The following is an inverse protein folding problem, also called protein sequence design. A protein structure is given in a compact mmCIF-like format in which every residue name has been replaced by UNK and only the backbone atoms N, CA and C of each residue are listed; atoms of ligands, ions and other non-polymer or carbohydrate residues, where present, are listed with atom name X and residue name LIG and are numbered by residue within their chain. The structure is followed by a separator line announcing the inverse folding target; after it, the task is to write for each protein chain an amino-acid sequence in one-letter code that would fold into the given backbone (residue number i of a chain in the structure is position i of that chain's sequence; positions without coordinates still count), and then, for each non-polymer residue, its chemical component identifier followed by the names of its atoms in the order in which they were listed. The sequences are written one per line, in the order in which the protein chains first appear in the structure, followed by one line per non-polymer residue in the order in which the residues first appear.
data_IF_626874359851
#
_entry.id   IF_626874359851
#
_cell.length_a   1.000
_cell.length_b   1.000
_cell.length_c   1.000
_cell.angle_alpha   90.00
_cell.angle_beta   90.00
_cell.angle_gamma   90.00
#
_symmetry.space_group_name_H-M   'P 1'
#
loop_
_entity.id
_entity.type
_entity.pdbx_description
1 polymer ?
#
# COMPACT_ATOMS: atom_id res chain seq x y z
N UNK A 1 13.73 -21.96 -15.54
CA UNK A 1 12.40 -20.91 -15.47
C UNK A 1 13.12 -19.83 -15.41
N UNK A 2 12.20 -18.88 -16.12
CA UNK A 2 12.68 -17.08 -16.22
C UNK A 2 12.01 -17.21 -14.15
N UNK A 3 13.00 -16.48 -13.58
CA UNK A 3 12.54 -16.20 -11.72
C UNK A 3 11.46 -15.19 -12.17
N UNK A 4 10.09 -15.19 -11.37
CA UNK A 4 8.90 -14.66 -11.37
C UNK A 4 9.32 -13.51 -10.67
N UNK A 5 9.45 -12.02 -11.23
CA UNK A 5 9.87 -11.08 -10.89
C UNK A 5 8.68 -9.99 -10.72
N UNK A 6 8.32 -9.13 -9.78
CA UNK A 6 7.59 -8.00 -9.54
C UNK A 6 7.65 -6.62 -10.27
N UNK A 7 6.87 -5.94 -10.55
CA UNK A 7 6.16 -6.12 -10.77
C UNK A 7 5.30 -6.98 -12.30
N UNK A 8 4.50 -7.34 -12.23
CA UNK A 8 4.09 -8.04 -13.32
C UNK A 8 3.21 -7.14 -14.35
N UNK A 9 2.90 -7.36 -16.03
CA UNK A 9 2.40 -6.50 -16.61
C UNK A 9 0.95 -6.05 -16.37
N UNK A 10 0.34 -7.20 -16.02
CA UNK A 10 -0.96 -7.01 -14.90
C UNK A 10 -1.05 -7.36 -13.99
N UNK A 11 -1.38 -6.51 -13.06
CA UNK A 11 -1.15 -6.53 -11.73
C UNK A 11 -2.40 -6.05 -10.51
N UNK A 12 -2.05 -6.14 -9.01
CA UNK A 12 -3.01 -5.74 -8.46
C UNK A 12 -2.35 -4.53 -7.19
N UNK A 13 -2.87 -4.13 -6.10
CA UNK A 13 -2.40 -3.14 -5.23
C UNK A 13 -2.67 -4.49 -4.00
N UNK A 14 -3.47 -5.07 -3.69
CA UNK A 14 -2.81 -6.16 -2.50
C UNK A 14 -4.59 -6.44 -2.20
N UNK A 15 -5.25 -5.35 -1.56
CA UNK A 15 -6.43 -5.60 -0.64
C UNK A 15 -7.72 -5.94 -1.66
N UNK A 16 -8.20 -6.78 -0.91
CA UNK A 16 -10.08 -7.64 -1.67
C UNK A 16 -10.46 -7.06 -0.66
N UNK A 17 -12.09 -6.91 -1.21
CA UNK A 17 -13.08 -6.65 -0.71
C UNK A 17 -13.16 -8.74 0.47
N UNK A 18 -13.45 -8.13 1.73
CA UNK A 18 -13.60 -9.00 3.05
C UNK A 18 -15.41 -9.80 2.62
N UNK A 19 -15.20 -11.31 2.42
CA UNK A 19 -16.11 -12.10 2.30
C UNK A 19 -17.46 -11.61 3.72
N UNK A 20 -18.20 -12.09 3.69
CA UNK A 20 -19.58 -11.49 4.73
C UNK A 20 -19.14 -12.90 5.71
N UNK A 21 -18.34 -13.69 5.75
CA UNK A 21 -18.63 -14.71 7.18
C UNK A 21 -17.14 -14.48 7.47
N UNK A 22 -16.20 -13.85 7.15
CA UNK A 22 -15.15 -13.23 7.59
C UNK A 22 -15.63 -11.96 8.63
N UNK A 23 -16.45 -11.11 7.95
CA UNK A 23 -16.62 -10.20 8.62
C UNK A 23 -17.66 -9.96 9.99
N UNK A 24 -18.38 -11.35 9.21
CA UNK A 24 -19.16 -12.25 10.71
C UNK A 24 -18.80 -12.69 12.00
N UNK A 25 -17.20 -13.28 11.41
CA UNK A 25 -16.70 -13.93 12.72
C UNK A 25 -15.42 -12.74 13.14
N UNK A 26 -14.97 -11.45 12.42
CA UNK A 26 -14.62 -10.52 13.37
C UNK A 26 -15.64 -9.76 14.13
N UNK A 27 -16.87 -10.10 13.48
CA UNK A 27 -17.93 -9.21 14.66
C UNK A 27 -17.88 -9.67 16.48
N UNK A 28 -18.05 -11.29 16.24
CA UNK A 28 -17.93 -12.54 16.94
C UNK A 28 -16.78 -12.52 17.61
N UNK A 29 -15.65 -12.39 17.43
CA UNK A 29 -14.44 -12.24 17.68
C UNK A 29 -14.19 -10.97 19.16
N UNK A 30 -14.54 -9.58 18.08
CA UNK A 30 -15.01 -8.58 19.08
C UNK A 30 -16.20 -8.12 20.03
N UNK A 31 -16.86 -9.10 19.79
CA UNK A 31 -17.99 -9.55 20.72
C UNK A 31 -17.97 -10.62 21.86
N UNK A 32 -16.57 -11.32 22.04
CA UNK A 32 -16.02 -12.24 22.74
C UNK A 32 -16.70 -13.85 22.85
N UNK A 33 -17.45 -13.67 21.21
CA UNK A 33 -18.07 -15.17 20.99
C UNK A 33 -17.45 -16.47 20.67
N UNK A 34 -16.24 -15.97 20.29
CA UNK A 34 -15.33 -16.78 19.53
C UNK A 34 -14.01 -16.25 19.72
N UNK A 35 -12.81 -17.00 20.48
CA UNK A 35 -11.58 -16.93 20.35
C UNK A 35 -10.51 -16.32 19.09
N UNK A 36 -9.48 -15.95 19.34
CA UNK A 36 -8.70 -15.82 18.35
C UNK A 36 -8.09 -17.01 17.61
N UNK A 37 -8.41 -18.27 17.70
CA UNK A 37 -7.98 -19.34 17.29
C UNK A 37 -9.10 -20.27 16.12
N UNK A 38 -10.15 -19.81 16.33
CA UNK A 38 -11.65 -19.93 15.89
C UNK A 38 -11.11 -18.54 14.67
N UNK A 39 -11.45 -17.39 14.85
CA UNK A 39 -10.91 -16.46 13.60
C UNK A 39 -10.01 -16.61 13.21
N UNK A 40 -8.64 -17.34 13.80
CA UNK A 40 -7.73 -17.37 12.50
C UNK A 40 -8.01 -18.57 11.89
N UNK A 41 -8.53 -19.79 12.13
CA UNK A 41 -9.10 -20.50 11.10
C UNK A 41 -10.02 -19.93 10.31
N UNK A 42 -10.93 -19.14 10.62
CA UNK A 42 -12.09 -18.53 8.95
C UNK A 42 -10.89 -17.55 8.51
N UNK A 43 -9.78 -16.75 8.84
CA UNK A 43 -9.15 -16.03 8.34
C UNK A 43 -8.37 -16.93 7.33
N UNK A 44 -7.84 -18.12 7.62
CA UNK A 44 -7.42 -18.81 7.03
C UNK A 44 -7.57 -19.69 5.55
N UNK A 45 -9.17 -19.91 5.94
CA UNK A 45 -9.93 -20.55 4.80
C UNK A 45 -10.05 -19.31 3.88
N UNK A 46 -10.61 -18.55 4.42
CA UNK A 46 -11.01 -17.37 3.34
C UNK A 46 -9.58 -16.45 2.72
N UNK A 47 -9.03 -16.83 3.25
CA UNK A 47 -7.62 -16.75 2.50
C UNK A 47 -7.06 -17.31 1.52
N UNK A 48 -7.52 -18.72 1.76
CA UNK A 48 -6.93 -20.02 0.69
C UNK A 48 -7.85 -19.53 -0.77
N UNK A 49 -8.52 -19.52 -0.53
CA UNK A 49 -10.30 -19.37 -0.88
C UNK A 49 -9.77 -18.10 -1.97
N UNK A 50 -9.32 -16.65 -1.65
CA UNK A 50 -9.03 -15.71 -1.90
C UNK A 50 -7.74 -16.39 -2.96
N UNK A 51 -7.02 -16.97 -2.63
CA UNK A 51 -5.56 -16.99 -3.52
C UNK A 51 -5.82 -17.92 -4.45
N UNK A 52 -6.64 -19.02 -4.17
CA UNK A 52 -7.46 -19.69 -5.49
C UNK A 52 -8.00 -19.36 -6.52
N UNK A 53 -8.47 -18.25 -6.32
CA UNK A 53 -9.00 -17.29 -7.10
C UNK A 53 -8.11 -16.17 -8.18
N UNK A 54 -7.17 -15.74 -6.93
CA UNK A 54 -6.07 -14.75 -7.71
C UNK A 54 -5.47 -15.71 -8.34
N UNK A 55 -5.19 -16.95 -8.54
CA UNK A 55 -3.96 -18.10 -9.54
C UNK A 55 -5.20 -18.95 -10.48
N UNK A 56 -6.64 -18.45 -10.42
CA UNK A 56 -7.57 -19.51 -11.73
C UNK A 56 -7.75 -17.81 -12.52
N UNK A 57 -8.00 -16.53 -11.90
CA UNK A 57 -7.91 -15.29 -12.75
C UNK A 57 -6.48 -15.03 -13.49
N UNK A 58 -5.09 -16.13 -13.45
CA UNK A 58 -3.37 -15.95 -14.13
C UNK A 58 -3.11 -14.77 -13.53
N UNK A 59 -3.02 -14.40 -12.48
CA UNK A 59 -2.31 -13.29 -11.46
C UNK A 59 -0.87 -14.02 -11.23
N UNK A 60 0.11 -13.45 -11.34
CA UNK A 60 1.67 -14.23 -10.43
C UNK A 60 1.96 -13.24 -9.63
N UNK A 61 1.21 -12.13 -8.83
CA UNK A 61 1.51 -12.22 -7.28
C UNK A 61 -0.11 -12.84 -6.76
N UNK A 62 0.15 -13.03 -5.50
CA UNK A 62 -0.84 -13.30 -4.52
C UNK A 62 -0.50 -13.07 -3.06
N UNK A 63 -1.31 -12.48 -2.84
CA UNK A 63 -1.92 -12.11 -1.13
C UNK A 63 -2.60 -12.60 -0.27
N UNK A 64 -2.85 -12.18 0.82
CA UNK A 64 -3.65 -12.61 1.92
C UNK A 64 -5.21 -11.60 1.21
N UNK A 65 -5.18 -10.70 0.68
CA UNK A 65 -5.79 -9.55 0.59
C UNK A 65 -6.39 -8.76 1.83
N UNK A 66 -5.44 -9.07 2.25
CA UNK A 66 -5.52 -7.88 3.89
C UNK A 66 -6.52 -8.28 4.65
N UNK A 67 -6.70 -9.59 4.84
CA UNK A 67 -8.19 -10.24 5.57
C UNK A 67 -7.84 -10.50 6.93
N UNK A 68 -7.04 -10.15 7.69
CA UNK A 68 -6.38 -10.50 8.67
C UNK A 68 -6.46 -9.01 9.02
N UNK A 69 -6.34 -8.04 8.53
CA UNK A 69 -6.43 -6.33 8.60
C UNK A 69 -7.85 -5.59 8.97
N UNK A 70 -7.96 -4.85 9.91
CA UNK A 70 -8.95 -3.90 10.27
C UNK A 70 -8.60 -2.73 9.22
N UNK A 71 -7.48 -2.07 9.73
CA UNK A 71 -6.83 -1.27 8.81
C UNK A 71 -5.72 -1.56 8.14
N UNK A 72 -5.43 -1.01 6.35
CA UNK A 72 -4.27 -1.71 5.90
C UNK A 72 -3.26 -0.92 6.49
N UNK A 73 -3.00 -0.12 7.17
CA UNK A 73 -1.54 0.26 7.88
C UNK A 73 -1.03 0.22 9.50
N UNK A 74 -2.53 0.43 10.36
CA UNK A 74 -2.61 0.52 12.11
C UNK A 74 -2.34 -0.93 12.40
N UNK A 75 -2.62 -1.94 11.66
CA UNK A 75 -2.80 -3.16 11.83
C UNK A 75 -1.22 -4.38 11.67
N UNK A 76 -0.27 -3.16 10.90
CA UNK A 76 0.85 -3.44 10.59
C UNK A 76 1.70 -2.49 11.70
N UNK A 77 1.32 -0.99 11.77
CA UNK A 77 2.00 -0.74 13.00
C UNK A 77 1.91 -1.23 14.25
N UNK A 78 1.38 -1.90 14.64
CA UNK A 78 -0.04 -2.90 16.14
C UNK A 78 1.40 -3.58 16.22
N UNK A 79 2.22 -4.15 15.25
CA UNK A 79 2.71 -5.05 15.56
C UNK A 79 4.41 -4.70 15.84
N UNK A 80 4.57 -3.51 15.91
CA UNK A 80 6.14 -3.12 16.21
C UNK A 80 6.05 -3.17 18.14
N UNK A 81 7.15 -3.18 18.38
CA UNK A 81 7.31 -2.94 20.48
C UNK A 81 7.51 -1.81 20.57
N UNK A 82 6.76 -1.11 21.28
CA UNK A 82 6.80 0.06 21.68
C UNK A 82 5.61 1.04 20.89
N UNK A 83 4.65 0.63 20.60
CA UNK A 83 3.60 1.03 19.77
C UNK A 83 2.50 0.57 20.58
N UNK A 84 1.39 1.04 20.72
CA UNK A 84 0.40 0.92 21.10
C UNK A 84 -0.70 1.32 20.56
N UNK A 85 -1.72 0.34 20.78
CA UNK A 85 -3.47 0.74 19.92
C UNK A 85 -3.66 1.28 20.46
N UNK A 86 -4.51 2.81 20.37
CA UNK A 86 -5.26 3.69 21.18
C UNK A 86 -6.18 4.38 19.75
N UNK A 87 -7.37 4.92 20.63
CA UNK A 87 -8.38 5.59 20.00
C UNK A 87 -8.18 7.22 19.92
N UNK A 88 -8.67 7.79 19.04
CA UNK A 88 -8.48 9.23 18.87
C UNK A 88 -9.90 9.87 19.11
N UNK A 89 -9.76 11.09 19.10
CA UNK A 89 -11.75 11.71 19.13
C UNK A 89 -12.01 11.88 17.74
N UNK A 90 -11.52 12.02 16.52
CA UNK A 90 -11.49 11.89 15.02
C UNK A 90 -10.75 10.68 14.67
N UNK A 91 -11.81 9.87 13.76
CA UNK A 91 -10.85 9.28 12.42
C UNK A 91 -10.30 10.14 11.39
N UNK A 92 -9.81 9.29 10.49
CA UNK A 92 -9.42 9.90 9.22
C UNK A 92 -10.54 10.64 8.45
N UNK A 93 -10.06 11.90 7.84
CA UNK A 93 -11.54 11.93 6.79
C UNK A 93 -11.15 11.90 5.29
N UNK A 94 -12.23 12.09 5.26
CA UNK A 94 -12.62 11.29 3.37
C UNK A 94 -13.73 11.96 2.55
N UNK A 95 -13.41 12.62 1.75
CA UNK A 95 -14.89 12.98 1.16
C UNK A 95 -16.19 12.75 1.06
N UNK A 96 -16.68 12.86 2.18
CA UNK A 96 -18.01 12.69 2.65
C UNK A 96 -18.21 11.64 4.09
N UNK A 97 -16.76 11.33 4.36
CA UNK A 97 -16.94 9.81 4.98
C UNK A 97 -15.66 9.88 5.82
N UNK A 98 -15.78 9.61 7.18
CA UNK A 98 -15.07 9.77 8.36
C UNK A 98 -14.77 7.88 8.59
N UNK A 99 -13.50 7.45 8.82
CA UNK A 99 -13.03 6.14 9.46
C UNK A 99 -13.38 6.10 10.72
N UNK A 100 -13.11 5.03 11.12
CA UNK A 100 -12.67 4.16 12.73
C UNK A 100 -11.93 5.02 13.27
N UNK A 101 -11.95 5.62 14.44
CA UNK A 101 -11.04 6.22 15.68
C UNK A 101 -9.57 5.80 15.74
N UNK A 102 -9.26 4.31 15.02
CA UNK A 102 -7.88 3.68 15.56
C UNK A 102 -7.24 4.59 15.33
N UNK A 103 -6.05 4.62 15.74
CA UNK A 103 -4.44 5.16 15.52
C UNK A 103 -3.34 4.54 16.63
N UNK A 104 -2.58 5.08 16.88
CA UNK A 104 -1.39 4.47 17.79
C UNK A 104 -0.63 5.23 18.46
N UNK A 105 -0.74 4.92 19.63
CA UNK A 105 0.85 5.82 20.56
C UNK A 105 1.98 5.22 20.89
N UNK A 106 3.26 6.25 20.81
CA UNK A 106 4.31 5.60 21.30
C UNK A 106 4.03 5.11 22.94
N UNK A 107 5.01 3.84 23.10
CA UNK A 107 4.50 3.26 24.38
C UNK A 107 6.30 3.15 25.03
N UNK A 108 7.26 3.03 24.04
CA UNK A 108 8.75 3.10 24.60
C UNK A 108 9.83 2.84 23.17
N UNK A 109 11.01 2.33 23.04
CA UNK A 109 11.45 2.45 22.42
C UNK A 109 10.92 1.42 21.26
N UNK A 110 10.51 2.22 19.61
CA UNK A 110 10.33 1.18 18.48
C UNK A 110 11.38 -0.19 18.00
N UNK A 111 10.98 -0.93 18.06
CA UNK A 111 11.55 -2.37 17.03
C UNK A 111 10.94 -3.36 16.81
N UNK A 112 11.15 -4.10 15.64
CA UNK A 112 10.70 -4.75 14.33
C UNK A 112 10.87 -6.18 15.26
N UNK A 113 11.25 -6.65 15.91
CA UNK A 113 11.62 -8.18 15.84
C UNK A 113 10.66 -8.90 16.39
N UNK A 114 10.33 -10.25 15.68
CA UNK A 114 9.52 -10.91 16.02
C UNK A 114 7.60 -10.45 15.50
N UNK A 115 7.68 -9.74 14.08
CA UNK A 115 6.62 -9.10 13.98
C UNK A 115 5.91 -10.07 13.26
N UNK A 116 4.16 -9.57 13.76
CA UNK A 116 3.09 -10.95 13.36
C UNK A 116 3.22 -11.02 12.10
N UNK A 117 3.42 -10.02 10.92
CA UNK A 117 3.31 -9.99 9.86
C UNK A 117 4.20 -11.40 8.54
N UNK A 118 5.03 -11.47 9.55
CA UNK A 118 6.24 -12.56 9.20
C UNK A 118 4.95 -13.89 9.38
N UNK A 119 4.72 -13.96 10.39
CA UNK A 119 3.58 -15.37 10.02
C UNK A 119 2.75 -15.23 9.17
N UNK A 120 1.84 -14.08 8.76
CA UNK A 120 0.58 -13.80 7.54
C UNK A 120 1.33 -14.24 6.57
N UNK A 121 2.88 -13.88 6.41
CA UNK A 121 3.72 -14.25 4.83
C UNK A 121 3.84 -15.31 4.72
N UNK A 122 3.94 -16.44 5.74
CA UNK A 122 4.30 -17.29 5.69
C UNK A 122 2.86 -18.24 5.36
N UNK A 123 2.40 -17.98 5.72
CA UNK A 123 0.47 -18.62 5.42
C UNK A 123 0.50 -18.26 3.84
N UNK A 124 0.74 -17.53 3.59
CA UNK A 124 0.64 -16.99 1.90
C UNK A 124 1.41 -17.71 1.05
N UNK A 125 3.12 -17.53 1.54
CA UNK A 125 3.68 -18.31 1.10
C UNK A 125 3.55 -19.90 0.31
N UNK A 126 3.09 -20.58 1.02
CA UNK A 126 3.38 -22.10 0.96
C UNK A 126 2.32 -22.19 -0.32
N UNK A 127 1.62 -21.56 -0.79
CA UNK A 127 0.86 -21.40 -1.63
C UNK A 127 1.42 -21.02 -3.32
N UNK A 128 2.75 -20.69 -3.01
CA UNK A 128 3.62 -20.28 -4.32
C UNK A 128 3.78 -21.19 -5.38
N UNK A 129 3.99 -21.30 -6.55
CA UNK A 129 4.25 -21.91 -7.32
C UNK A 129 5.02 -21.86 -8.79
N UNK A 130 5.29 -22.44 -9.66
CA UNK A 130 5.93 -21.70 -11.17
C UNK A 130 5.34 -21.05 -11.58
N UNK A 131 4.22 -20.27 -11.29
CA UNK A 131 3.21 -19.24 -11.97
C UNK A 131 3.18 -17.86 -10.91
N UNK A 132 3.64 -18.34 -9.82
CA UNK A 132 3.42 -16.97 -8.99
C UNK A 132 3.84 -16.78 -7.98
N UNK A 133 4.02 -15.75 -7.02
CA UNK A 133 4.94 -15.59 -5.99
C UNK A 133 3.81 -15.08 -4.69
N UNK A 134 4.31 -14.99 -3.77
CA UNK A 134 3.72 -14.06 -2.77
C UNK A 134 4.71 -12.78 -2.13
N UNK A 135 3.70 -11.77 -2.26
CA UNK A 135 3.81 -10.56 -1.83
C UNK A 135 3.21 -10.35 -0.46
N UNK A 136 4.13 -9.45 0.26
CA UNK A 136 3.79 -8.96 1.42
C UNK A 136 3.57 -7.34 1.14
N UNK A 137 1.90 -6.88 1.55
CA UNK A 137 1.97 -5.66 1.48
C UNK A 137 2.09 -5.10 3.15
N UNK A 138 2.51 -3.48 3.37
CA UNK A 138 3.26 -3.32 4.71
C UNK A 138 3.06 -2.02 4.25
N UNK A 139 2.37 -0.84 5.24
CA UNK A 139 2.49 0.49 4.95
C UNK A 139 4.04 1.25 4.96
N UNK A 140 4.63 1.93 3.99
CA UNK A 140 5.86 3.14 4.12
C UNK A 140 5.97 3.14 5.66
N UNK A 141 7.40 3.53 5.59
CA UNK A 141 8.46 3.97 6.63
C UNK A 141 7.51 5.40 7.28
N UNK A 142 8.06 5.78 6.17
CA UNK A 142 7.25 7.69 6.26
C UNK A 142 5.82 7.85 7.02
N UNK A 143 5.36 6.60 6.45
CA UNK A 143 3.75 6.90 7.22
C UNK A 143 3.70 6.36 8.16
N UNK A 144 4.27 5.28 9.18
CA UNK A 144 4.58 5.63 10.43
C UNK A 144 4.54 6.64 11.45
N UNK A 145 5.97 7.34 10.40
CA UNK A 145 5.91 9.15 11.11
C UNK A 145 4.95 9.77 10.96
N UNK A 146 4.06 9.76 9.54
CA UNK A 146 2.92 10.33 9.32
C UNK A 146 1.94 10.11 11.04
N UNK A 147 1.60 9.08 11.15
CA UNK A 147 0.86 8.90 12.21
C UNK A 147 1.27 8.80 13.80
N UNK A 148 2.88 8.57 13.85
CA UNK A 148 3.07 9.17 15.03
C UNK A 148 2.84 10.81 15.12
N UNK A 149 2.55 11.64 14.47
CA UNK A 149 2.76 12.98 14.43
C UNK A 149 1.36 13.55 14.16
N UNK A 150 0.35 12.78 14.01
CA UNK A 150 -1.24 12.66 14.06
C UNK A 150 -1.54 13.57 14.90
N UNK A 151 -2.53 14.50 14.97
CA UNK A 151 -3.20 15.31 15.93
C UNK A 151 -2.83 15.54 17.23
N UNK A 152 -2.81 14.85 18.69
CA UNK A 152 -2.27 14.71 19.69
C UNK A 152 -1.19 14.07 19.77
N UNK A 153 -1.37 12.90 18.97
CA UNK A 153 -0.18 12.01 19.24
C UNK A 153 1.64 12.73 18.98
N UNK A 154 1.97 13.34 18.68
CA UNK A 154 2.98 14.40 18.73
C UNK A 154 3.75 14.69 19.99
N UNK A 155 2.55 15.33 20.52
CA UNK A 155 3.08 15.40 21.88
C UNK A 155 3.52 14.20 23.03
N UNK A 156 3.04 12.96 22.95
CA UNK A 156 3.24 12.10 23.28
C UNK A 156 4.63 11.35 22.86
N UNK A 157 4.72 11.77 21.41
CA UNK A 157 5.73 11.55 20.38
C UNK A 157 6.91 11.99 20.71
N UNK A 158 7.28 13.63 21.12
CA UNK A 158 8.38 14.19 21.51
C UNK A 158 8.30 14.16 22.90
N UNK A 159 7.53 13.57 24.05
CA UNK A 159 8.14 12.73 25.33
C UNK A 159 8.48 11.99 24.88
N UNK A 160 8.55 11.16 24.38
CA UNK A 160 9.18 8.97 24.36
C UNK A 160 10.23 9.70 23.62
N UNK A 161 10.42 10.43 22.60
CA UNK A 161 11.28 10.55 21.77
C UNK A 161 11.99 12.34 21.55
N UNK A 162 12.35 12.51 22.50
CA UNK A 162 12.97 14.18 22.35
C UNK A 162 14.04 14.27 21.15
N UNK A 163 14.60 13.20 21.46
CA UNK A 163 15.70 13.72 20.10
C UNK A 163 14.83 13.12 18.71
N UNK A 164 14.39 13.95 17.80
CA UNK A 164 13.89 13.69 16.61
C UNK A 164 14.50 12.75 15.57
N UNK A 165 15.94 12.36 15.10
CA UNK A 165 17.05 11.73 14.89
C UNK A 165 16.88 10.44 15.55
N UNK A 166 16.75 10.35 16.75
CA UNK A 166 16.76 8.58 17.42
C UNK A 166 15.19 8.26 16.81
N UNK A 167 14.30 8.73 16.91
CA UNK A 167 13.08 8.67 16.18
C UNK A 167 13.61 8.27 14.71
N UNK A 168 13.36 8.43 13.81
CA UNK A 168 13.70 8.29 12.34
C UNK A 168 14.85 7.03 12.03
N UNK A 169 16.21 6.93 12.92
CA UNK A 169 17.00 5.53 13.06
C UNK A 169 16.56 4.52 14.00
N UNK A 170 15.55 4.63 14.77
CA UNK A 170 14.76 3.53 15.52
C UNK A 170 13.32 3.09 14.52
N UNK A 171 12.41 3.62 14.05
CA UNK A 171 12.14 3.68 12.77
C UNK A 171 12.54 2.86 11.63
N UNK A 172 13.33 3.56 10.93
CA UNK A 172 14.12 2.72 9.91
C UNK A 172 14.76 0.98 10.17
N UNK A 173 15.51 1.25 11.75
CA UNK A 173 16.04 0.17 12.12
C UNK A 173 15.00 -1.13 12.48
N UNK A 174 13.70 -0.59 12.97
CA UNK A 174 12.80 -1.79 13.23
C UNK A 174 12.28 -2.22 11.59
N UNK A 175 11.72 -1.41 10.54
CA UNK A 175 11.53 -1.82 9.60
C UNK A 175 12.44 -2.95 9.01
N UNK A 176 13.76 -2.35 9.10
CA UNK A 176 15.05 -3.35 8.03
C UNK A 176 15.12 -4.68 8.93
N UNK A 177 14.32 -4.81 10.58
CA UNK A 177 14.55 -5.71 10.70
C UNK A 177 13.16 -6.72 10.24
N UNK A 178 11.85 -6.39 10.35
CA UNK A 178 10.46 -6.96 9.70
C UNK A 178 11.04 -7.45 8.22
N UNK A 179 11.72 -6.22 7.55
CA UNK A 179 12.33 -6.68 6.07
C UNK A 179 13.47 -8.53 5.97
N UNK A 180 14.13 -8.14 7.26
CA UNK A 180 15.05 -9.15 7.22
C UNK A 180 14.57 -10.63 7.50
N UNK A 181 13.84 -10.16 8.67
CA UNK A 181 12.63 -11.52 8.76
C UNK A 181 11.55 -12.48 8.23
N UNK A 182 11.30 -11.56 6.89
CA UNK A 182 10.39 -11.25 6.12
C UNK A 182 11.07 -12.20 4.42
N UNK A 183 12.55 -11.62 4.52
CA UNK A 183 13.75 -12.02 3.44
C UNK A 183 14.15 -13.39 3.98
N UNK A 184 14.15 -13.82 5.36
CA UNK A 184 14.85 -14.82 5.67
C UNK A 184 13.43 -15.83 5.97
N UNK A 185 12.41 -15.70 5.98
CA UNK A 185 10.86 -16.63 5.92
C UNK A 185 10.50 -16.29 4.05
N UNK A 186 12.01 -16.08 3.11
CA UNK A 186 11.84 -16.29 1.77
C UNK A 186 10.89 -15.67 1.10
N UNK A 187 10.48 -14.32 1.54
CA UNK A 187 9.78 -13.39 0.95
C UNK A 187 11.11 -12.77 -0.17
N UNK A 188 10.20 -12.69 -1.33
CA UNK A 188 11.11 -12.08 -2.53
C UNK A 188 10.42 -10.62 -3.09
N UNK A 189 9.29 -10.39 -2.71
CA UNK A 189 8.09 -9.40 -2.98
C UNK A 189 7.51 -8.40 -2.19
N UNK A 190 8.01 -7.46 -1.70
CA UNK A 190 7.70 -6.75 -0.29
C UNK A 190 6.66 -5.19 -1.29
N UNK A 191 5.26 -4.70 -0.88
CA UNK A 191 4.93 -3.62 -1.27
C UNK A 191 4.67 -2.61 -0.08
N UNK A 192 5.32 -1.60 -0.23
CA UNK A 192 5.26 -0.54 0.61
C UNK A 192 3.61 -0.01 0.17
N UNK A 193 2.75 0.53 0.88
CA UNK A 193 1.49 1.17 0.32
C UNK A 193 2.26 2.75 1.59
N UNK A 194 1.69 3.74 0.65
CA UNK A 194 2.27 4.94 1.14
C UNK A 194 1.08 6.19 1.16
N UNK A 195 0.23 6.76 1.96
CA UNK A 195 -0.32 7.80 1.65
C UNK A 195 0.27 8.86 1.43
N UNK A 196 1.64 9.46 2.01
CA UNK A 196 2.49 10.59 2.60
C UNK A 196 2.42 11.24 1.14
N UNK A 197 3.26 10.84 0.05
CA UNK A 197 3.26 11.52 -0.83
C UNK A 197 1.73 11.94 -1.56
N UNK A 198 0.94 11.17 -1.66
CA UNK A 198 -0.44 11.65 -1.75
C UNK A 198 -0.84 12.96 -1.04
N UNK A 199 -0.65 13.07 -0.39
CA UNK A 199 -0.65 14.23 0.81
C UNK A 199 -0.24 15.03 0.51
N UNK A 200 1.43 15.17 0.29
CA UNK A 200 2.07 16.21 -0.06
C UNK A 200 1.84 16.38 -1.02
N UNK A 201 1.86 16.04 -2.64
CA UNK A 201 1.18 16.41 -3.76
C UNK A 201 -0.32 16.88 -3.84
N UNK A 202 -0.98 17.34 -2.49
CA UNK A 202 -1.89 17.84 -2.27
C UNK A 202 -2.12 19.27 -1.93
N UNK A 203 -2.72 20.20 -3.27
CA UNK A 203 -2.65 21.57 -2.64
C UNK A 203 -3.18 22.61 -1.48
N UNK A 204 -4.40 21.22 -0.78
CA UNK A 204 -4.72 22.19 0.44
C UNK A 204 -3.46 21.77 1.28
N UNK A 205 -2.97 20.28 1.32
CA UNK A 205 -1.60 20.63 2.64
C UNK A 205 -0.74 20.79 2.26
N UNK A 206 -0.45 21.46 1.13
CA UNK A 206 1.22 22.37 0.67
C UNK A 206 0.34 23.60 1.50
N UNK A 207 -0.90 24.54 1.03
CA UNK A 207 -1.25 25.61 1.89
C UNK A 207 -1.34 25.56 3.34
N UNK A 208 -1.71 24.01 4.28
CA UNK A 208 -1.44 24.18 5.69
C UNK A 208 -0.39 24.71 5.70
N UNK A 209 1.11 23.00 5.57
CA UNK A 209 2.26 23.44 5.55
C UNK A 209 2.90 25.03 5.70
N UNK A 210 2.62 25.74 4.38
CA UNK A 210 2.84 27.35 4.24
C UNK A 210 2.35 28.05 5.59
N UNK A 211 1.64 27.67 5.79
CA UNK A 211 0.62 28.51 7.58
C UNK A 211 1.47 28.09 8.11
N UNK A 212 2.09 26.81 8.32
CA UNK A 212 2.64 26.18 9.40
C UNK A 212 4.13 26.55 9.23
N UNK A 213 4.48 27.84 8.25
CA UNK A 213 5.80 27.78 8.11
C UNK A 213 6.70 26.49 7.64
N UNK A 214 6.13 25.56 7.32
CA UNK A 214 7.17 24.59 7.01
C UNK A 214 6.98 24.51 5.43
N UNK A 215 8.47 24.31 5.07
CA UNK A 215 8.24 24.13 3.72
C UNK A 215 8.13 22.51 2.51
N UNK A 216 6.95 22.44 2.09
CA UNK A 216 7.27 21.24 1.32
C UNK A 216 7.93 20.65 1.04
N UNK A 217 9.12 21.06 1.04
CA UNK A 217 10.64 20.13 0.13
C UNK A 217 10.79 19.90 1.26
N UNK A 218 11.12 20.43 2.56
CA UNK A 218 11.63 19.42 3.82
C UNK A 218 11.04 18.62 4.05
N UNK A 219 9.82 18.43 4.39
CA UNK A 219 8.52 17.50 4.49
C UNK A 219 9.18 15.94 3.70
N UNK A 220 9.42 16.17 2.51
CA UNK A 220 9.63 14.98 1.38
C UNK A 220 10.60 15.13 1.36
N UNK A 221 12.11 15.54 1.64
CA UNK A 221 13.26 15.13 1.83
C UNK A 221 13.14 14.24 2.96
N UNK A 222 12.41 14.75 4.09
CA UNK A 222 12.73 13.40 5.41
C UNK A 222 11.85 12.63 4.96
N UNK A 223 10.95 12.47 4.23
CA UNK A 223 10.05 10.75 4.30
C UNK A 223 10.71 10.11 3.13
N UNK A 224 11.52 10.56 1.98
CA UNK A 224 12.36 10.29 1.59
C UNK A 224 13.48 9.57 1.91
N UNK A 225 14.32 10.48 3.12
CA UNK A 225 15.19 9.84 3.87
C UNK A 225 14.88 8.68 4.75
N UNK A 226 13.68 9.12 5.03
CA UNK A 226 13.45 7.31 5.74
C UNK A 226 12.86 6.25 5.52
N UNK A 227 12.33 5.94 4.07
CA UNK A 227 12.04 5.59 3.77
C UNK A 227 13.30 4.61 2.99
N UNK A 228 14.24 5.57 2.44
CA UNK A 228 15.81 5.28 1.67
C UNK A 228 16.64 4.33 3.13
N UNK A 229 16.61 5.23 4.26
CA UNK A 229 17.38 4.60 5.24
C UNK A 229 17.00 3.08 5.84
N UNK A 230 15.22 2.93 5.82
CA UNK A 230 15.06 1.53 5.85
C UNK A 230 15.02 0.83 4.90
N UNK A 231 15.56 0.77 3.72
CA UNK A 231 15.94 0.42 2.71
C UNK A 231 17.47 -0.02 2.70
N UNK A 232 18.71 0.43 3.74
CA UNK A 232 19.46 0.14 3.26
C UNK A 232 19.86 -0.98 3.69
N UNK A 233 21.09 -1.84 2.86
CA UNK A 233 21.62 -2.94 3.09
C UNK A 233 20.45 -4.31 2.60
N UNK A 234 19.32 -3.11 2.17
CA UNK A 234 18.49 -4.74 1.36
C UNK A 234 18.90 -5.74 1.21
N UNK A 235 18.54 -7.21 1.26
CA UNK A 235 19.03 -7.99 0.74
C UNK A 235 18.88 -8.23 -0.90
N UNK A 236 20.18 -8.41 -1.28
CA UNK A 236 19.88 -9.27 -2.71
C UNK A 236 19.02 -9.56 -3.18
N UNK A 237 18.39 -9.87 -4.40
CA UNK A 237 16.62 -10.92 -5.35
C UNK A 237 15.80 -10.06 -4.16
N UNK A 238 15.66 -9.20 -3.48
CA UNK A 238 14.03 -8.87 -2.46
C UNK A 238 13.98 -7.45 -3.57
N UNK A 239 12.88 -7.56 -4.65
CA UNK A 239 12.17 -6.65 -4.56
C UNK A 239 11.18 -6.00 -4.34
N UNK A 240 11.49 -4.08 -3.89
CA UNK A 240 10.11 -3.92 -3.21
C UNK A 240 9.83 -2.50 -3.73
N UNK A 241 8.78 -2.94 -3.63
CA UNK A 241 7.87 -1.81 -4.88
C UNK A 241 7.18 -0.32 -3.56
N UNK A 242 7.20 0.76 -4.27
CA UNK A 242 6.15 1.66 -3.22
C UNK A 242 4.75 1.84 -4.23
N UNK A 243 3.41 1.99 -3.03
CA UNK A 243 1.63 2.22 -3.79
C UNK A 243 1.54 3.49 -3.62
N UNK A 244 1.55 4.68 -4.11
CA UNK A 244 0.99 5.91 -4.11
C UNK A 244 -0.08 5.86 -3.75
N UNK A 245 -0.57 6.25 -2.42
CA UNK A 245 -2.07 6.04 -2.63
C UNK A 245 -2.45 7.39 -2.13
N UNK A 246 -3.74 7.77 -2.72
CA UNK A 246 -4.54 9.43 -2.12
C UNK A 246 -5.38 9.04 -2.04
N UNK A 247 -6.04 7.79 -0.61
CA UNK A 247 -6.54 7.81 0.22
C UNK A 247 -7.69 6.93 -0.73
N UNK A 248 -8.34 5.58 0.07
CA UNK A 248 -9.55 4.51 -0.35
C UNK A 248 -10.00 4.17 0.49
N UNK A 249 -11.51 4.62 0.97
CA UNK A 249 -11.86 4.31 1.72
C UNK A 249 -13.66 4.74 1.64
N UNK A 250 -14.46 3.56 1.63
CA UNK A 250 -15.75 3.39 0.93
C UNK A 250 -15.95 3.72 0.00
N UNK A 251 -15.15 3.99 -1.13
CA UNK A 251 -15.27 4.63 -2.32
C UNK A 251 -15.05 5.75 -2.40
N UNK A 252 -14.31 6.49 -1.93
CA UNK A 252 -14.04 7.68 -1.92
C UNK A 252 -12.46 7.93 -1.44
N UNK A 253 -12.15 9.20 -1.36
CA UNK A 253 -10.34 9.75 -1.23
C UNK A 253 -10.13 10.57 -0.53
N UNK A 254 -9.08 10.90 0.25
CA UNK A 254 -8.30 12.07 1.01
C UNK A 254 -7.78 13.17 -0.05
N UNK A 255 -6.81 12.99 -0.44
CA UNK A 255 -6.09 13.62 -1.87
C UNK A 255 -6.31 13.90 -3.05
N UNK A 256 -5.87 15.35 -3.40
CA UNK A 256 -5.60 15.28 -5.05
C UNK A 256 -4.24 15.96 -5.76
N UNK A 257 -4.00 15.91 -6.63
CA UNK A 257 -3.33 16.86 -6.96
C UNK A 257 -2.24 15.67 -7.96
N UNK A 258 -1.25 16.56 -8.71
CA UNK A 258 -0.39 16.15 -9.79
C UNK A 258 0.61 15.60 -8.75
N UNK A 259 1.79 14.57 -9.69
CA UNK A 259 2.82 14.43 -9.35
C UNK A 259 3.80 15.52 -9.05
N UNK A 260 3.59 16.33 -9.91
CA UNK A 260 5.11 17.19 -9.78
C UNK A 260 6.37 17.68 -8.88
N UNK A 261 5.09 17.98 -7.82
CA UNK A 261 5.96 18.77 -6.80
C UNK A 261 6.82 17.46 -5.76
N UNK A 262 6.05 16.43 -5.65
CA UNK A 262 6.84 15.41 -5.13
C UNK A 262 7.69 14.20 -6.34
N UNK A 263 7.76 14.12 -7.55
CA UNK A 263 8.24 13.75 -8.45
C UNK A 263 10.02 13.50 -8.26
N UNK A 264 10.82 14.79 -7.97
CA UNK A 264 11.86 15.30 -8.24
C UNK A 264 12.43 14.46 -6.86
N UNK A 265 11.49 13.73 -5.68
CA UNK A 265 11.80 13.01 -4.35
C UNK A 265 11.96 11.79 -5.18
N UNK A 266 10.00 11.50 -4.95
CA UNK A 266 9.87 9.85 -5.08
C UNK A 266 10.47 9.23 -6.41
N UNK A 267 9.94 10.03 -7.33
CA UNK A 267 10.41 9.44 -8.41
C UNK A 267 11.63 8.89 -9.38
N UNK A 268 12.11 9.75 -8.74
CA UNK A 268 13.97 10.48 -9.16
C UNK A 268 14.44 9.80 -8.39
N UNK A 269 14.16 9.47 -6.62
CA UNK A 269 15.02 9.12 -5.25
C UNK A 269 15.00 8.25 -5.11
N UNK A 270 13.86 7.62 -4.67
CA UNK A 270 12.73 6.69 -3.70
C UNK A 270 13.55 5.31 -3.97
N UNK A 271 14.66 4.44 -3.36
CA UNK A 271 15.97 3.60 -3.57
C UNK A 271 14.58 2.44 -3.50
N UNK A 272 13.60 2.28 -4.33
CA UNK A 272 12.18 0.89 -4.79
C UNK A 272 12.63 0.51 -5.84
N UNK A 273 12.14 -0.57 -6.62
CA UNK A 273 12.73 -1.35 -8.23
C UNK A 273 10.79 -0.51 -8.90
N UNK A 274 10.37 0.15 -8.39
CA UNK A 274 8.38 0.29 -9.28
C UNK A 274 7.95 1.03 -8.41
N UNK A 275 6.78 1.92 -8.67
CA UNK A 275 5.71 2.69 -8.05
C UNK A 275 4.52 2.13 -9.06
N UNK A 276 3.76 2.01 -7.75
CA UNK A 276 1.82 1.87 -8.53
C UNK A 276 1.55 3.14 -8.41
N UNK A 277 1.23 3.70 -9.19
CA UNK A 277 0.50 5.06 -9.63
C UNK A 277 -0.85 5.45 -9.71
N UNK A 278 -1.64 6.09 -8.97
CA UNK A 278 -2.86 6.52 -9.26
C UNK A 278 -3.08 7.46 -10.28
N UNK A 279 -4.12 7.10 -11.67
CA UNK A 279 -4.22 7.79 -12.75
C UNK A 279 -5.80 7.66 -13.25
N UNK A 280 -6.59 7.15 -12.06
CA UNK A 280 -8.08 6.33 -13.00
C UNK A 280 -8.69 7.49 -13.42
N UNK A 281 -8.49 9.18 -12.73
CA UNK A 281 -9.26 10.09 -13.33
C UNK A 281 -8.62 11.64 -13.24
N UNK A 282 -9.26 12.16 -13.37
CA UNK A 282 -8.49 14.07 -13.55
C UNK A 282 -7.48 14.55 -12.29
N UNK A 283 -7.70 13.84 -11.00
CA UNK A 283 -7.08 14.12 -9.67
C UNK A 283 -5.87 14.71 -9.74
N UNK A 284 -5.14 13.09 -10.40
CA UNK A 284 -3.64 12.91 -10.85
C UNK A 284 -3.36 13.54 -11.43
N UNK A 285 -3.77 14.58 -11.99
CA UNK A 285 -3.10 15.18 -13.84
C UNK A 285 -2.85 14.48 -14.29
N UNK A 286 -1.30 14.93 -14.64
CA UNK A 286 -0.77 14.23 -16.21
C UNK A 286 0.01 13.27 -16.01
N UNK A 287 0.49 12.43 -16.92
CA UNK A 287 1.67 11.65 -17.02
C UNK A 287 2.90 12.34 -17.66
N UNK A 288 3.13 13.88 -17.49
CA UNK A 288 4.29 14.08 -17.65
C UNK A 288 5.43 14.02 -16.44
N UNK A 289 5.51 14.20 -15.27
CA UNK A 289 6.01 13.83 -14.04
C UNK A 289 6.14 12.56 -14.18
N UNK A 290 5.93 11.71 -15.18
CA UNK A 290 7.07 10.03 -15.20
C UNK A 290 8.27 10.12 -16.09
N UNK A 291 8.49 11.38 -16.07
CA UNK A 291 9.69 11.68 -16.87
C UNK A 291 10.93 11.75 -15.89
N UNK A 292 10.28 12.12 -14.54
CA UNK A 292 11.55 11.85 -13.23
C UNK A 292 11.80 10.42 -12.97
N UNK A 293 11.12 9.14 -13.72
CA UNK A 293 11.53 8.25 -12.78
C UNK A 293 12.65 8.05 -13.44
N UNK A 294 13.90 7.32 -12.16
CA UNK A 294 15.06 6.64 -12.51
C UNK A 294 15.12 5.80 -13.02
N UNK A 295 16.10 5.44 -14.25
CA UNK A 295 16.57 4.57 -14.66
C UNK A 295 16.22 3.62 -14.13
N UNK A 296 15.97 2.05 -14.88
CA UNK A 296 15.59 1.05 -14.50
C UNK A 296 14.98 0.50 -13.80
N UNK A 297 13.87 1.72 -13.35
CA UNK A 297 12.75 1.36 -12.27
C UNK A 297 11.48 1.55 -13.33
N UNK A 298 10.24 0.49 -13.12
CA UNK A 298 8.60 0.31 -13.79
C UNK A 298 8.20 1.09 -13.00
N UNK A 299 7.03 1.24 -13.90
CA UNK A 299 5.97 2.34 -13.07
C UNK A 299 4.41 1.05 -13.71
N UNK A 300 3.87 1.01 -12.28
CA UNK A 300 2.67 0.77 -12.65
C UNK A 300 1.23 1.51 -13.00
N UNK A 301 0.71 1.45 -13.76
CA UNK A 301 -0.27 2.44 -14.25
C UNK A 301 -1.59 1.99 -13.38
N UNK A 302 -2.09 2.39 -12.91
CA UNK A 302 -3.37 2.46 -11.75
C UNK A 302 -4.61 3.07 -12.36
N UNK A 303 -5.04 2.37 -14.03
CA UNK A 303 -6.08 3.20 -14.51
C UNK A 303 -7.36 2.76 -14.43
N UNK A 304 -7.31 2.12 -13.85
CA UNK A 304 -8.83 1.16 -13.37
C UNK A 304 -9.15 1.31 -11.92
N UNK A 305 -10.11 2.19 -12.13
CA UNK A 305 -10.98 2.69 -10.37
C UNK A 305 -11.46 1.60 -9.77
N UNK A 306 -11.10 1.36 -8.61
CA UNK A 306 -11.69 0.64 -7.03
C UNK A 306 -12.67 1.31 -6.64
N UNK A 307 -12.81 2.38 -7.04
CA UNK A 307 -14.34 3.39 -6.01
C UNK A 307 -15.42 3.27 -6.85
N UNK A 308 -15.61 2.66 -8.25
CA UNK A 308 -16.84 2.35 -8.71
C UNK A 308 -17.21 0.80 -9.56
N UNK A 309 -18.24 0.02 -9.73
CA UNK A 309 -18.75 -0.88 -10.20
C UNK A 309 -18.37 -0.98 -12.09
N UNK A 310 -18.55 0.00 -12.32
CA UNK A 310 -18.09 0.48 -13.78
C UNK A 310 -17.01 0.55 -14.23
N UNK A 311 -17.28 -0.36 -15.61
CA UNK A 311 -15.66 -0.89 -16.24
C UNK A 311 -15.28 0.13 -17.16
N UNK A 312 -14.38 0.45 -17.39
CA UNK A 312 -13.47 1.26 -18.13
C UNK A 312 -13.88 1.01 -19.73
N UNK A 313 -14.01 1.68 -20.19
CA UNK A 313 -13.93 1.73 -22.29
C UNK A 313 -12.14 1.15 -22.45
N UNK A 314 -11.96 0.14 -22.47
CA UNK A 314 -10.81 -0.66 -23.13
C UNK A 314 -10.10 0.06 -24.05
N UNK A 315 -10.10 0.81 -24.98
CA UNK A 315 -9.42 1.52 -25.68
C UNK A 315 -8.92 2.84 -25.36
N UNK A 316 -10.03 3.57 -24.46
CA UNK A 316 -9.66 4.68 -23.47
C UNK A 316 -8.59 4.32 -22.64
N UNK A 317 -8.61 3.06 -22.04
CA UNK A 317 -7.00 3.21 -21.10
C UNK A 317 -6.65 2.72 -21.80
N UNK A 318 -6.33 1.84 -23.25
CA UNK A 318 -5.30 1.72 -24.00
C UNK A 318 -4.45 2.52 -24.56
N UNK A 319 -5.24 4.32 -24.76
CA UNK A 319 -5.32 5.25 -25.16
C UNK A 319 -4.23 6.41 -24.24
N UNK A 320 -4.02 5.63 -22.92
CA UNK A 320 -3.97 6.11 -21.79
C UNK A 320 -2.76 5.69 -21.81
N UNK A 321 -2.61 4.69 -21.59
CA UNK A 321 -1.00 3.86 -21.53
C UNK A 321 0.01 3.98 -23.07
N UNK A 322 -0.80 4.94 -23.99
CA UNK A 322 -0.17 5.22 -25.07
C UNK A 322 0.93 6.71 -24.67
N UNK A 323 -0.40 7.30 -23.79
CA UNK A 323 -0.11 8.89 -23.44
C UNK A 323 1.28 8.81 -22.44
N UNK A 324 1.17 7.65 -21.83
CA UNK A 324 2.68 7.47 -20.53
C UNK A 324 3.41 7.16 -21.31
N UNK A 325 3.01 6.61 -22.50
CA UNK A 325 4.75 5.96 -23.11
C UNK A 325 5.32 7.02 -24.07
N UNK A 326 5.01 8.09 -23.82
CA UNK A 326 5.43 9.09 -24.32
C UNK A 326 6.75 10.11 -23.50
N UNK A 327 6.50 9.41 -22.16
CA UNK A 327 7.25 9.59 -20.99
C UNK A 327 8.65 8.86 -20.42
N UNK A 328 8.08 7.24 -20.69
CA UNK A 328 9.07 5.90 -19.91
C UNK A 328 8.25 4.93 -20.91
N UNK A 329 9.35 4.75 -21.03
CA UNK A 329 9.44 3.44 -22.43
C UNK A 329 8.54 1.97 -22.26
N UNK A 330 7.78 1.89 -22.82
CA UNK A 330 6.27 0.76 -22.31
C UNK A 330 6.87 0.00 -21.85
N UNK A 331 8.43 -0.82 -22.47
CA UNK A 331 8.84 -1.88 -21.36
C UNK A 331 8.65 -1.74 -20.07
N UNK A 332 8.82 -0.53 -19.61
CA UNK A 332 8.67 -0.29 -18.37
C UNK A 332 7.58 0.18 -17.52
N UNK A 333 6.66 0.25 -18.18
CA UNK A 333 4.95 0.30 -18.32
C UNK A 333 4.23 -1.33 -17.69
N UNK A 334 3.46 -0.85 -16.64
CA UNK A 334 2.40 -1.98 -16.58
C UNK A 334 1.34 -1.40 -16.11
N UNK A 335 0.41 -2.11 -15.82
CA UNK A 335 -1.05 -2.30 -15.51
C UNK A 335 -1.72 -2.51 -14.18
N UNK A 336 -2.36 -1.85 -13.15
CA UNK A 336 -3.10 -2.07 -11.99
C UNK A 336 -4.32 -1.32 -11.76
N UNK A 337 -5.43 -1.75 -10.96
CA UNK A 337 -5.84 -1.12 -10.59
C UNK A 337 -5.54 0.33 -9.68
N UNK A 338 -6.23 1.40 -9.46
CA UNK A 338 -5.73 2.44 -9.30
C UNK A 338 -4.81 2.78 -7.63
N UNK A 339 -6.18 0.94 -6.29
CA UNK A 339 -5.31 0.89 -5.30
C UNK A 339 -6.34 -0.68 -5.01
N UNK A 340 -5.94 -0.42 -3.68
CA UNK A 340 -6.93 -1.58 -3.29
C UNK A 340 -8.76 -1.95 -3.40
N UNK A 341 -9.15 -2.79 -3.31
CA UNK A 341 -10.67 -2.57 -3.12
C UNK A 341 -11.24 -2.47 -1.77
N UNK A 342 -10.74 -3.08 -0.65
CA UNK A 342 -10.68 -2.99 0.78
C UNK A 342 -9.54 -2.62 1.66
N UNK A 343 -9.28 -1.25 1.38
CA UNK A 343 -8.11 -0.47 2.39
C UNK A 343 -8.42 -0.22 3.75
N UNK A 344 -9.99 -1.13 4.19
CA UNK A 344 -10.32 -1.22 5.47
C UNK A 344 -11.14 -2.23 5.70
N UNK A 345 -11.70 -2.55 6.07
CA UNK A 345 -12.74 -3.53 6.37
C UNK A 345 -13.68 -3.58 6.26
N UNK A 346 -14.54 -2.84 5.84
CA UNK A 346 -15.57 -2.01 5.26
C UNK A 346 -15.55 -2.03 3.86
N UNK A 347 -14.29 -1.27 3.13
CA UNK A 347 -14.39 -2.00 1.81
C UNK A 347 -15.24 -1.00 1.02
N UNK A 348 -14.38 -0.95 -0.22
CA UNK A 348 -15.56 0.06 -1.04
C UNK A 348 -16.87 -0.56 -1.41
N UNK A 349 -17.54 0.02 -2.22
CA UNK A 349 -18.82 -0.13 -2.87
C UNK A 349 -19.15 -0.65 -4.05
N UNK A 350 -18.50 -1.79 -4.07
CA UNK A 350 -18.68 -2.92 -4.93
C UNK A 350 -18.80 -4.35 -4.55
N UNK A 351 -19.47 -5.13 -5.29
CA UNK A 351 -19.85 -6.40 -5.20
C UNK A 351 -18.21 -7.64 -6.08
N UNK A 352 -18.30 -8.43 -4.76
CA UNK A 352 -16.76 -9.53 -5.36
C UNK A 352 -16.99 -9.85 -7.23
N UNK A 353 -18.03 -9.77 -7.59
CA UNK A 353 -18.06 -9.81 -9.07
C UNK A 353 -17.93 -8.95 -9.83
N UNK A 354 -18.14 -7.53 -9.13
CA UNK A 354 -17.79 -5.85 -9.60
C UNK A 354 -16.09 -6.29 -9.65
N UNK A 355 -15.70 -6.62 -8.39
CA UNK A 355 -14.47 -6.66 -8.34
C UNK A 355 -13.31 -7.67 -9.37
N UNK A 356 -13.91 -8.98 -9.58
CA UNK A 356 -13.06 -9.77 -10.07
C UNK A 356 -13.21 -9.62 -11.87
N UNK A 357 -14.62 -8.95 -11.99
CA UNK A 357 -14.47 -8.01 -13.86
C UNK A 357 -13.69 -6.52 -13.69
N UNK A 358 -13.33 -6.34 -13.01
CA UNK A 358 -12.06 -5.13 -13.23
C UNK A 358 -10.49 -5.88 -13.46
N UNK A 359 -10.58 -6.99 -12.27
CA UNK A 359 -9.27 -7.40 -12.74
C UNK A 359 -9.12 -8.17 -14.01
N UNK A 360 -10.01 -8.60 -14.18
CA UNK A 360 -10.18 -9.38 -15.69
C UNK A 360 -9.99 -8.48 -17.19
N UNK A 361 -10.56 -7.03 -16.46
CA UNK A 361 -10.38 -6.13 -17.74
C UNK A 361 -8.61 -5.71 -17.76
N UNK A 362 -8.27 -5.51 -16.35
CA UNK A 362 -6.71 -4.76 -16.59
C UNK A 362 -5.95 -6.08 -16.97
N UNK A 363 -6.39 -7.71 -17.07
CA UNK A 363 -5.66 -8.30 -17.59
C UNK A 363 -5.98 -8.59 -19.23
N UNK A 364 -7.06 -8.36 -19.54
CA UNK A 364 -7.44 -8.25 -21.16
C UNK A 364 -7.03 -7.17 -21.80
N UNK A 365 -6.37 -5.85 -21.12
CA UNK A 365 -6.36 -4.57 -21.72
C UNK A 365 -4.20 -4.92 -21.65
N UNK A 366 -3.79 -5.27 -20.64
CA UNK A 366 -2.69 -6.01 -20.43
C UNK A 366 -1.77 -6.71 -21.75
N UNK A 367 -2.60 -7.79 -21.62
CA UNK A 367 -2.49 -8.71 -22.87
C UNK A 367 -2.57 -8.28 -24.35
N UNK A 368 -3.30 -6.76 -24.70
CA UNK A 368 -3.81 -6.63 -25.95
C UNK A 368 -2.21 -5.13 -26.14
N UNK A 369 -1.80 -4.75 -25.10
CA UNK A 369 -0.72 -4.01 -25.20
C UNK A 369 1.07 -4.74 -24.97
N UNK A 370 0.58 -5.53 -24.64
CA UNK A 370 1.92 -6.18 -24.43
C UNK A 370 2.07 -7.32 -25.20
N UNK A 371 1.37 -8.73 -25.26
CA UNK A 371 1.24 -9.74 -25.32
C UNK A 371 0.72 -10.39 -24.68
N UNK A 372 0.72 -11.75 -24.65
CA UNK A 372 0.18 -12.74 -23.07
C UNK A 372 1.55 -13.63 -23.09
#
# INVERSE_FOLDING_TARGET
MAELKSPFRYDFVGSFLRPQRLKEARAQFKAGEIDRAALTAVENEEITRLIEKQKRAGYHAITDGEFRRSYWHLDFMWGFHGIDEVELDHGYFFHGEETTHGSIKVSGKISGENHPFVEHYKFVKQFEDENCIARQTMPAPAQLLAELYREDNGKNTDAVYPDHEQLIQDIAAAYRTVIQELYAAGCRNIQFDDCTWGMIGDPNYQNFLKESNTKVEDVAAEYLRLNNLALENRPEGLTITTHVCRGNYHSTWASEGDYFTIAPFLLAQENVDAFYLEFDDARSGSFEPLKYVADGKKVVLGLVTTKSPWLENKDAVIARIREAEKYIPLDRLCLSPQCGFASCEIGNKLTELEQWNKLKLVKEIAETVWGK
#
